data_IF_750531153309
#
_entry.id   IF_750531153309
#
_cell.length_a   1.000
_cell.length_b   1.000
_cell.length_c   1.000
_cell.angle_alpha   90.00
_cell.angle_beta   90.00
_cell.angle_gamma   90.00
#
_symmetry.space_group_name_H-M   'P 1'
#
loop_
_entity.id
_entity.type
_entity.pdbx_description
1 polymer ?
#
# COMPACT_ATOMS: atom_id res chain seq x y z
N UNK A 1 20.40 -7.31 15.19
CA UNK A 1 20.16 -6.85 13.67
C UNK A 1 18.76 -6.91 13.93
N UNK A 2 18.27 -6.04 12.68
CA UNK A 2 16.92 -5.87 12.22
C UNK A 2 17.35 -5.98 10.89
N UNK A 3 16.70 -7.17 10.48
CA UNK A 3 16.81 -7.77 9.09
C UNK A 3 15.90 -6.30 7.98
N UNK A 4 16.77 -5.50 7.31
CA UNK A 4 15.58 -4.72 6.81
C UNK A 4 14.94 -6.02 5.41
N UNK A 5 14.15 -6.01 5.68
CA UNK A 5 13.31 -6.72 4.78
C UNK A 5 12.41 -6.10 3.66
N UNK A 6 12.76 -5.53 2.48
CA UNK A 6 11.84 -5.09 1.07
C UNK A 6 10.63 -5.42 1.41
N UNK A 7 9.51 -4.48 0.76
CA UNK A 7 8.57 -4.64 0.88
C UNK A 7 8.20 -5.46 -0.40
N UNK A 8 9.02 -5.65 -1.59
CA UNK A 8 8.43 -6.66 -2.32
C UNK A 8 8.65 -8.01 -2.16
N UNK A 9 9.48 -8.10 -0.87
CA UNK A 9 9.94 -9.44 -0.26
C UNK A 9 8.67 -10.07 0.30
N UNK A 10 8.13 -9.00 1.26
CA UNK A 10 6.67 -9.12 1.91
C UNK A 10 5.61 -8.96 1.02
N UNK A 11 4.80 -8.75 -0.02
CA UNK A 11 4.38 -8.54 -1.31
C UNK A 11 4.19 -10.12 -1.23
N UNK A 12 5.56 -10.34 -1.49
CA UNK A 12 5.50 -11.96 -2.61
C UNK A 12 5.07 -13.07 -1.52
N UNK A 13 5.59 -12.54 -0.49
CA UNK A 13 4.98 -13.98 0.79
C UNK A 13 3.69 -13.57 0.78
N UNK A 14 3.18 -12.65 0.63
CA UNK A 14 1.39 -13.06 1.13
C UNK A 14 0.33 -13.31 -0.45
N UNK A 15 1.23 -12.91 -1.34
CA UNK A 15 0.70 -13.44 -2.32
C UNK A 15 1.12 -15.00 -2.77
N UNK A 16 2.04 -15.54 -1.87
CA UNK A 16 2.45 -16.62 -2.34
C UNK A 16 1.18 -17.48 -1.21
N UNK A 17 1.01 -17.09 -0.12
CA UNK A 17 0.04 -17.61 0.98
C UNK A 17 -1.31 -17.39 0.97
N UNK A 18 -1.33 -16.52 -0.86
CA UNK A 18 -3.20 -16.44 -1.48
C UNK A 18 -3.81 -15.47 -1.15
N UNK A 19 -3.51 -14.54 -0.93
CA UNK A 19 -3.57 -13.06 -1.09
C UNK A 19 -3.70 -13.06 -2.79
N UNK A 20 -4.73 -12.48 -3.34
CA UNK A 20 -4.88 -11.47 -4.68
C UNK A 20 -4.27 -10.71 -4.89
N UNK A 21 -4.35 -9.43 -4.00
CA UNK A 21 -3.55 -8.11 -4.11
C UNK A 21 -2.94 -8.10 -2.89
N UNK A 22 -2.15 -7.06 -3.06
CA UNK A 22 -0.86 -7.01 -1.21
C UNK A 22 -1.42 -4.79 -1.96
N UNK A 23 -1.75 -3.73 -1.18
CA UNK A 23 -1.34 -2.69 -0.83
C UNK A 23 -0.81 -2.19 0.69
N UNK A 24 0.32 -2.10 0.21
CA UNK A 24 1.58 -1.49 1.28
C UNK A 24 2.06 0.16 1.56
N UNK A 25 0.78 0.52 2.48
CA UNK A 25 1.87 2.14 2.59
C UNK A 25 2.95 2.10 3.36
N UNK A 26 3.94 3.32 2.69
CA UNK A 26 4.72 3.44 3.44
C UNK A 26 5.26 4.97 3.81
N UNK A 27 3.97 5.81 4.02
CA UNK A 27 3.74 7.08 4.62
C UNK A 27 4.87 8.11 3.53
N UNK A 28 5.46 9.00 3.51
CA UNK A 28 5.85 9.65 2.94
C UNK A 28 7.09 9.24 1.92
N UNK A 29 7.17 7.60 1.82
CA UNK A 29 7.28 7.06 0.71
C UNK A 29 6.41 6.75 -0.28
N UNK A 30 5.12 7.13 -0.17
CA UNK A 30 4.04 6.59 -1.18
C UNK A 30 3.35 5.00 -0.40
N UNK A 31 3.50 4.70 -1.12
CA UNK A 31 2.49 3.26 -1.59
C UNK A 31 2.70 1.93 -1.90
N UNK A 32 2.61 0.91 -2.23
CA UNK A 32 3.35 -0.05 -3.06
C UNK A 32 1.92 -0.93 -3.03
N UNK A 33 1.25 -0.81 -4.77
CA UNK A 33 0.54 -1.74 -5.18
C UNK A 33 1.05 -2.93 -5.92
N UNK A 34 0.59 -4.24 -5.45
CA UNK A 34 1.14 -5.90 -5.86
C UNK A 34 0.26 -6.83 -6.06
N UNK A 35 0.05 -7.56 -7.65
CA UNK A 35 -0.58 -8.28 -7.57
C UNK A 35 0.29 -9.56 -8.46
N UNK A 36 -0.70 -10.54 -9.09
CA UNK A 36 -0.11 -11.35 -9.58
C UNK A 36 0.18 -11.36 -11.36
N UNK A 37 1.39 -10.56 -11.45
CA UNK A 37 1.89 -9.81 -13.05
C UNK A 37 2.24 -8.18 -13.02
N UNK A 38 1.97 -7.96 -11.84
CA UNK A 38 2.31 -6.22 -11.94
C UNK A 38 2.39 -5.49 -10.37
N UNK A 39 3.43 -4.71 -10.19
CA UNK A 39 3.77 -4.15 -9.58
C UNK A 39 3.50 -2.23 -9.75
N UNK A 40 2.96 -1.70 -9.45
CA UNK A 40 2.85 -0.11 -8.66
C UNK A 40 2.93 0.50 -7.73
N UNK A 41 4.39 1.36 -8.08
CA UNK A 41 4.77 2.58 -7.09
C UNK A 41 3.89 3.62 -6.86
N UNK A 42 3.34 4.09 -5.77
CA UNK A 42 2.17 5.34 -6.38
C UNK A 42 3.00 6.33 -4.79
N UNK A 43 3.46 7.24 -5.59
CA UNK A 43 4.14 8.50 -5.02
C UNK A 43 3.33 9.03 -3.70
N UNK A 44 3.78 9.41 -3.08
CA UNK A 44 3.13 10.26 -2.22
C UNK A 44 3.60 11.52 -2.18
N UNK A 45 2.68 12.33 -1.90
CA UNK A 45 2.38 14.21 -2.03
C UNK A 45 3.37 14.77 -1.03
N UNK A 46 4.28 15.81 -1.60
CA UNK A 46 4.87 16.21 -0.69
C UNK A 46 4.25 17.29 0.18
N UNK A 47 3.49 17.19 1.34
CA UNK A 47 2.72 17.60 2.32
C UNK A 47 3.66 17.79 3.45
N UNK A 48 2.92 19.23 4.51
CA UNK A 48 3.45 19.53 5.66
C UNK A 48 2.82 18.38 6.39
N UNK A 49 3.40 17.55 7.14
CA UNK A 49 2.50 16.49 8.33
C UNK A 49 1.97 17.26 9.47
N UNK A 50 1.20 17.78 9.06
CA UNK A 50 0.24 18.34 10.97
C UNK A 50 -0.23 17.11 11.47
N UNK A 51 -0.56 16.07 11.24
CA UNK A 51 -1.00 14.78 12.37
C UNK A 51 -1.43 13.85 11.17
N UNK A 52 -0.71 12.17 11.57
CA UNK A 52 -0.59 11.15 11.11
C UNK A 52 -1.96 9.98 11.39
N UNK A 53 -2.43 10.47 12.36
CA UNK A 53 -3.53 9.49 13.20
C UNK A 53 -5.07 9.29 12.08
N UNK A 54 -5.10 8.15 11.27
CA UNK A 54 -6.18 7.82 10.75
C UNK A 54 -5.81 8.44 9.42
N UNK A 55 -4.70 8.44 9.32
CA UNK A 55 -4.14 8.36 7.35
C UNK A 55 -4.16 7.14 6.66
N UNK A 56 -4.05 6.38 7.46
CA UNK A 56 -3.93 5.06 7.10
C UNK A 56 -5.81 4.35 6.74
N UNK A 57 -7.17 5.05 7.82
CA UNK A 57 -7.93 4.79 7.43
C UNK A 57 -8.70 5.72 6.27
N UNK A 58 -8.39 7.07 5.95
CA UNK A 58 -8.54 7.87 5.20
C UNK A 58 -8.40 7.03 3.36
N UNK A 59 -6.51 6.69 3.56
CA UNK A 59 -6.22 5.74 2.72
C UNK A 59 -7.04 4.34 1.96
N UNK A 60 -7.48 3.92 2.94
CA UNK A 60 -8.28 2.45 2.31
C UNK A 60 -9.81 2.17 1.91
N UNK A 61 -10.67 3.87 2.95
CA UNK A 61 -11.72 3.81 2.58
C UNK A 61 -11.88 4.70 1.38
N UNK A 62 -10.76 5.43 1.03
CA UNK A 62 -10.51 5.90 -0.47
C UNK A 62 -10.30 4.62 -1.84
N UNK A 63 -10.01 4.04 -0.88
CA UNK A 63 -9.65 2.46 -2.25
C UNK A 63 -10.87 1.90 -2.30
N UNK A 64 -11.57 1.65 -1.47
CA UNK A 64 -12.89 1.03 -0.74
C UNK A 64 -14.01 2.03 -2.26
N UNK A 65 -13.61 3.27 -1.60
CA UNK A 65 -14.63 3.80 -2.50
C UNK A 65 -14.79 4.30 -4.05
N UNK A 66 -13.84 4.35 -4.68
CA UNK A 66 -13.20 3.72 -6.16
C UNK A 66 -13.22 3.00 -6.23
N UNK A 67 -13.18 1.41 -5.66
CA UNK A 67 -13.32 0.09 -5.71
C UNK A 67 -14.77 0.02 -6.29
N UNK A 68 -16.10 0.50 -5.35
CA UNK A 68 -17.39 0.46 -5.31
C UNK A 68 -18.00 1.36 -6.30
N UNK A 69 -17.39 2.57 -6.57
CA UNK A 69 -18.35 3.33 -7.50
C UNK A 69 -17.64 2.88 -8.97
N UNK A 70 -16.45 1.82 -9.39
CA UNK A 70 -16.20 0.77 -10.52
C UNK A 70 -17.40 -0.09 -10.85
N UNK A 71 -17.88 -0.52 -9.91
CA UNK A 71 -19.27 -1.64 -10.03
C UNK A 71 -20.60 -1.12 -10.00
#
# INVERSE_FOLDING_TARGET
MIRTIRLKDIARFFLLEGAGVLILTAGAQGAMYQQQGGKIDIPSFDIEVIRFCGCGDCFTARFETELHCVH
#
